data_IF_190083749857
#
_entry.id   IF_190083749857
#
_cell.length_a   1.000
_cell.length_b   1.000
_cell.length_c   1.000
_cell.angle_alpha   90.00
_cell.angle_beta   90.00
_cell.angle_gamma   90.00
#
_symmetry.space_group_name_H-M   'P 1'
#
loop_
_entity.id
_entity.type
_entity.pdbx_description
1 polymer ?
#
# COMPACT_ATOMS: atom_id res chain seq x y z
N UNK A 1 -22.25 25.07 -20.19
CA UNK A 1 -22.17 24.16 -19.03
C UNK A 1 -20.81 23.70 -18.50
N UNK A 2 -20.83 23.77 -17.40
CA UNK A 2 -19.46 23.57 -17.28
C UNK A 2 -19.11 22.26 -16.91
N UNK A 3 -18.00 21.73 -17.50
CA UNK A 3 -17.49 20.23 -17.62
C UNK A 3 -17.29 20.12 -16.54
N UNK A 4 -18.17 18.42 -16.95
CA UNK A 4 -18.78 17.81 -14.79
C UNK A 4 -17.20 16.49 -15.04
N UNK A 5 -16.51 17.26 -14.31
CA UNK A 5 -15.56 16.19 -14.36
C UNK A 5 -16.08 15.29 -13.50
N UNK A 6 -15.89 13.87 -13.73
CA UNK A 6 -16.29 12.53 -13.00
C UNK A 6 -15.06 11.88 -12.57
N UNK A 7 -15.20 10.91 -11.42
CA UNK A 7 -14.12 10.68 -10.94
C UNK A 7 -14.09 9.15 -10.72
N UNK A 8 -13.75 8.35 -10.67
CA UNK A 8 -14.22 6.88 -10.40
C UNK A 8 -12.92 5.93 -10.22
N UNK A 9 -12.71 4.94 -8.97
CA UNK A 9 -12.23 4.06 -8.82
C UNK A 9 -12.20 2.49 -9.61
N UNK A 10 -10.79 2.07 -10.31
CA UNK A 10 -11.30 1.18 -10.85
C UNK A 10 -9.88 0.08 -10.36
N UNK A 11 -10.16 -0.59 -10.53
CA UNK A 11 -9.46 -2.41 -9.95
C UNK A 11 -8.04 -2.64 -10.90
N UNK A 12 -7.40 -3.23 -10.01
CA UNK A 12 -5.97 -3.54 -10.84
C UNK A 12 -5.79 -3.72 -12.06
N UNK A 13 -4.92 -3.57 -13.00
CA UNK A 13 -5.12 -3.67 -14.08
C UNK A 13 -5.32 -2.53 -14.94
N UNK A 14 -6.47 -2.33 -14.77
CA UNK A 14 -7.43 -1.37 -15.49
C UNK A 14 -7.09 -0.47 -16.11
N UNK A 15 -6.45 0.26 -15.06
CA UNK A 15 -5.59 2.12 -15.37
C UNK A 15 -3.83 1.50 -15.52
N UNK A 16 -3.65 0.63 -15.85
CA UNK A 16 -2.25 -0.11 -16.05
C UNK A 16 -1.39 0.11 -14.58
N UNK A 17 -1.95 -0.39 -13.27
CA UNK A 17 -1.18 -0.43 -11.99
C UNK A 17 -1.80 -1.88 -11.65
N UNK A 18 -0.73 -1.95 -10.14
CA UNK A 18 -0.67 -3.31 -9.80
C UNK A 18 -1.89 -3.20 -9.28
N UNK A 19 -2.54 -1.91 -8.30
CA UNK A 19 -3.28 -2.32 -7.19
C UNK A 19 -4.48 -1.47 -7.88
N UNK A 20 -5.57 -0.67 -6.98
CA UNK A 20 -6.15 0.04 -7.47
C UNK A 20 -6.09 1.19 -7.44
N UNK A 21 -6.76 2.05 -9.06
CA UNK A 21 -6.55 3.23 -9.37
C UNK A 21 -7.32 4.23 -9.60
N UNK A 22 -7.73 5.54 -9.03
CA UNK A 22 -8.20 6.49 -9.31
C UNK A 22 -8.17 7.02 -10.73
N UNK A 23 -9.75 7.08 -11.82
CA UNK A 23 -9.54 7.63 -12.92
C UNK A 23 -10.45 8.85 -13.24
N UNK A 24 -9.95 10.15 -13.79
CA UNK A 24 -10.95 11.10 -14.16
C UNK A 24 -11.78 11.53 -15.62
N UNK A 25 -12.61 11.74 -16.07
CA UNK A 25 -12.91 12.49 -17.11
C UNK A 25 -13.70 13.37 -17.10
N UNK A 26 -12.88 14.26 -18.19
CA UNK A 26 -13.75 16.03 -18.48
C UNK A 26 -14.53 15.54 -20.11
N UNK A 27 -14.38 14.73 -20.41
CA UNK A 27 -15.27 13.89 -21.93
C UNK A 27 -16.54 14.42 -21.63
N UNK A 28 -17.24 14.32 -22.32
CA UNK A 28 -18.47 13.84 -22.82
C UNK A 28 -18.50 12.31 -23.05
N UNK A 29 -19.77 11.62 -22.91
CA UNK A 29 -20.03 10.23 -22.91
C UNK A 29 -20.04 10.28 -24.86
N UNK A 30 -19.17 9.06 -25.38
CA UNK A 30 -19.38 9.04 -27.09
C UNK A 30 -19.26 7.56 -26.61
N UNK A 31 -20.06 7.19 -27.97
CA UNK A 31 -20.75 5.87 -27.89
C UNK A 31 -20.54 4.53 -26.86
N UNK A 32 -21.27 5.34 -25.59
CA UNK A 32 -20.70 4.13 -24.09
C UNK A 32 -20.02 4.52 -23.56
N UNK A 33 -18.54 5.14 -24.03
CA UNK A 33 -17.66 5.02 -23.12
C UNK A 33 -17.59 6.37 -23.11
N UNK A 34 -16.06 6.66 -22.21
CA UNK A 34 -15.37 7.85 -21.70
C UNK A 34 -13.87 7.46 -22.01
N UNK A 35 -12.95 8.63 -22.54
CA UNK A 35 -12.25 8.88 -22.14
C UNK A 35 -11.41 8.91 -20.59
N UNK A 36 -11.04 8.42 -20.25
CA UNK A 36 -10.34 8.56 -18.55
C UNK A 36 -8.79 8.38 -18.28
N UNK A 37 -8.39 9.50 -17.72
CA UNK A 37 -7.10 9.71 -17.46
C UNK A 37 -6.83 9.27 -15.85
N UNK A 38 -5.58 8.39 -15.60
CA UNK A 38 -5.37 8.28 -14.85
C UNK A 38 -4.92 9.09 -13.35
N UNK A 39 -5.64 9.25 -12.08
CA UNK A 39 -5.11 10.51 -11.47
C UNK A 39 -3.89 10.29 -10.84
N UNK A 40 -3.11 11.01 -10.45
CA UNK A 40 -1.77 10.69 -9.72
C UNK A 40 -1.83 11.28 -8.51
N UNK A 41 -2.13 9.90 -8.26
CA UNK A 41 -3.12 10.42 -6.18
C UNK A 41 -2.54 8.88 -5.40
N UNK A 42 -2.17 8.90 -4.45
CA UNK A 42 -1.74 7.80 -3.35
C UNK A 42 -0.93 7.47 -3.82
N UNK A 43 -0.85 5.42 -3.59
CA UNK A 43 0.72 5.53 -4.33
C UNK A 43 0.94 5.37 -6.18
N UNK A 44 0.22 6.09 -6.26
CA UNK A 44 0.52 6.58 -7.86
C UNK A 44 0.88 7.82 -8.26
N UNK A 45 1.47 8.73 -6.86
CA UNK A 45 1.74 10.41 -7.38
C UNK A 45 2.27 10.79 -8.38
N UNK A 46 4.26 9.55 -7.82
CA UNK A 46 4.79 9.84 -9.05
C UNK A 46 4.81 8.82 -10.37
N UNK A 47 3.84 8.00 -10.60
CA UNK A 47 3.65 6.73 -12.32
C UNK A 47 3.30 7.90 -13.46
N UNK A 48 4.10 7.86 -14.45
CA UNK A 48 3.76 8.50 -15.88
C UNK A 48 2.17 8.50 -16.16
N UNK A 49 1.69 9.47 -16.92
CA UNK A 49 0.21 9.87 -17.22
C UNK A 49 -0.18 8.63 -17.93
N UNK A 50 -1.36 8.40 -17.89
CA UNK A 50 -1.93 7.24 -18.65
C UNK A 50 -3.42 7.64 -18.74
N UNK A 51 -4.09 7.48 -20.23
CA UNK A 51 -5.72 7.22 -20.24
C UNK A 51 -5.63 6.14 -20.89
N UNK A 52 -7.13 5.65 -20.67
CA UNK A 52 -7.92 4.23 -21.60
C UNK A 52 -9.29 5.09 -21.34
N UNK A 53 -9.64 4.12 -22.49
CA UNK A 53 -11.44 4.46 -22.97
C UNK A 53 -12.48 3.33 -21.58
N UNK A 54 -13.15 3.75 -21.34
CA UNK A 54 -13.79 2.76 -20.20
C UNK A 54 -15.52 3.22 -20.23
N UNK A 55 -16.13 1.92 -20.39
CA UNK A 55 -17.94 1.96 -20.63
C UNK A 55 -18.06 3.20 -19.43
N UNK A 56 -19.17 3.58 -20.23
CA UNK A 56 -20.02 4.43 -19.09
C UNK A 56 -20.67 4.00 -18.10
N UNK A 57 -21.00 2.67 -18.03
CA UNK A 57 -21.89 1.71 -16.75
C UNK A 57 -20.85 1.80 -15.47
N UNK A 58 -19.49 0.94 -15.93
CA UNK A 58 -18.24 1.01 -15.16
C UNK A 58 -17.92 2.01 -14.62
N UNK A 59 -17.79 3.26 -15.02
CA UNK A 59 -17.17 4.51 -14.89
C UNK A 59 -18.45 4.93 -13.39
N UNK A 60 -19.55 5.05 -13.89
CA UNK A 60 -21.03 5.60 -12.88
C UNK A 60 -21.17 4.83 -12.21
N UNK A 61 -20.98 3.16 -12.37
CA UNK A 61 -20.84 2.09 -10.90
C UNK A 61 -20.05 2.40 -9.97
N UNK A 62 -18.86 2.66 -10.18
CA UNK A 62 -17.29 2.75 -9.53
C UNK A 62 -16.82 4.46 -9.05
N UNK A 63 -18.19 5.19 -9.46
CA UNK A 63 -18.10 6.56 -9.29
C UNK A 63 -17.38 7.35 -8.06
N UNK A 64 -16.66 8.31 -7.27
CA UNK A 64 -16.41 8.87 -6.69
C UNK A 64 -16.47 9.97 -6.67
N UNK A 65 -15.74 10.80 -5.65
CA UNK A 65 -16.06 12.00 -5.20
C UNK A 65 -14.69 12.62 -5.79
N UNK A 66 -14.46 13.82 -6.11
CA UNK A 66 -12.61 14.15 -6.01
C UNK A 66 -12.29 14.17 -5.30
N UNK A 67 -12.39 14.69 -4.06
CA UNK A 67 -11.93 14.74 -2.61
C UNK A 67 -11.42 13.24 -2.55
N UNK A 68 -11.67 12.33 -2.72
CA UNK A 68 -11.62 10.96 -2.40
C UNK A 68 -10.64 10.48 -3.30
N UNK A 69 -11.13 10.99 -4.76
CA UNK A 69 -9.79 10.70 -5.69
C UNK A 69 -8.67 11.25 -5.61
N UNK A 70 -8.45 12.33 -5.36
CA UNK A 70 -7.62 13.30 -5.06
C UNK A 70 -6.64 12.93 -3.61
N UNK A 71 -7.43 12.34 -2.97
CA UNK A 71 -6.85 11.82 -1.55
C UNK A 71 -5.54 10.79 -1.63
N UNK A 72 -6.28 9.76 -2.91
CA UNK A 72 -5.60 8.44 -3.02
C UNK A 72 -6.25 7.59 -2.19
N UNK A 73 -6.80 7.88 -1.36
CA UNK A 73 -6.99 6.52 0.05
C UNK A 73 -7.05 5.18 -0.95
N UNK A 74 -8.02 5.16 -1.94
CA UNK A 74 -8.34 3.57 -2.38
C UNK A 74 -6.96 3.14 -2.96
N UNK A 75 -6.35 3.66 -2.91
CA UNK A 75 -5.20 2.81 -4.13
C UNK A 75 -4.24 2.15 -3.13
N UNK A 76 -4.54 2.67 -1.81
CA UNK A 76 -3.47 1.76 -0.67
C UNK A 76 -4.07 0.34 -0.60
N UNK A 77 -5.54 0.02 -1.10
CA UNK A 77 -6.69 -1.37 -0.73
C UNK A 77 -5.02 -2.53 -1.47
N UNK A 78 -4.81 -3.38 -0.59
CA UNK A 78 -3.89 -4.51 -1.06
C UNK A 78 -1.93 -3.96 -0.51
N UNK A 79 -2.10 -2.60 -0.06
CA UNK A 79 -0.80 -2.39 0.49
C UNK A 79 -0.20 -3.04 1.45
N UNK A 80 1.21 -3.12 1.57
CA UNK A 80 1.83 -3.73 2.97
C UNK A 80 2.54 -2.42 3.51
N UNK A 81 2.07 -1.74 5.14
CA UNK A 81 2.35 -0.69 5.30
C UNK A 81 3.34 -1.22 6.80
N UNK A 82 3.91 0.20 6.87
CA UNK A 82 4.59 0.45 8.48
C UNK A 82 3.85 1.12 8.60
N UNK A 83 2.99 1.16 10.22
CA UNK A 83 2.75 2.70 10.56
C UNK A 83 3.15 2.66 12.19
N UNK A 84 2.56 3.39 12.75
CA UNK A 84 2.99 3.71 14.23
C UNK A 84 1.46 3.41 14.37
N UNK A 85 1.38 2.56 15.59
CA UNK A 85 -0.16 2.15 16.52
C UNK A 85 0.33 2.09 17.85
N UNK A 86 -0.63 2.15 18.73
CA UNK A 86 -0.80 2.22 20.33
C UNK A 86 -1.75 0.71 20.38
N UNK A 87 -0.88 -0.58 20.72
CA UNK A 87 -1.71 -1.39 21.09
C UNK A 87 -2.08 -1.32 22.50
N UNK A 88 -3.27 -2.08 22.87
CA UNK A 88 -3.65 -1.89 24.11
C UNK A 88 -2.63 -2.34 25.60
N UNK A 89 -2.57 -1.56 26.28
CA UNK A 89 -1.70 -1.33 27.28
C UNK A 89 -0.30 -1.18 26.61
N UNK A 90 -0.65 -0.94 25.98
CA UNK A 90 1.41 -0.71 25.34
C UNK A 90 1.52 0.74 25.16
N UNK A 91 3.09 1.12 24.85
CA UNK A 91 3.47 2.64 24.37
C UNK A 91 2.82 2.66 22.83
N UNK A 92 3.04 3.75 21.97
CA UNK A 92 3.06 4.03 20.45
C UNK A 92 4.49 3.03 19.78
N UNK A 93 3.96 2.12 18.84
CA UNK A 93 5.10 1.08 18.16
C UNK A 93 5.02 1.22 16.71
N UNK A 94 6.42 1.05 15.82
CA UNK A 94 6.01 0.50 14.77
C UNK A 94 5.31 -0.93 14.49
N UNK A 95 4.36 -0.69 13.63
CA UNK A 95 3.55 -2.40 13.36
C UNK A 95 3.22 -2.45 11.61
N UNK A 96 3.50 -3.39 11.31
CA UNK A 96 3.34 -3.71 10.40
C UNK A 96 1.65 -4.93 9.73
N UNK A 97 1.23 -4.15 9.10
CA UNK A 97 0.02 -4.93 8.38
C UNK A 97 0.18 -4.66 6.83
N UNK A 98 -1.82 -5.19 6.04
CA UNK A 98 -1.70 -4.85 5.34
C UNK A 98 -3.24 -4.39 4.97
N UNK A 99 -3.65 -3.06 3.87
CA UNK A 99 -4.51 -2.87 4.20
C UNK A 99 -5.97 -3.67 2.88
N UNK A 100 -6.86 -3.65 3.60
CA UNK A 100 -7.89 -4.68 3.09
C UNK A 100 -9.06 -3.97 2.74
N UNK A 101 -9.14 -2.67 3.37
CA UNK A 101 -10.31 -1.87 2.71
C UNK A 101 -10.34 -0.75 2.74
N UNK A 102 -11.10 0.57 2.85
CA UNK A 102 -11.22 1.53 3.07
C UNK A 102 -12.65 2.43 3.26
N UNK A 103 -13.04 2.78 3.82
CA UNK A 103 -14.28 3.81 3.93
C UNK A 103 -13.66 5.86 3.43
N UNK A 104 -14.70 6.24 2.78
CA UNK A 104 -14.66 7.51 2.68
C UNK A 104 -15.88 8.27 3.35
N UNK A 105 -15.41 9.67 3.69
CA UNK A 105 -16.82 10.16 4.85
C UNK A 105 -16.55 11.96 3.39
N UNK A 106 -17.76 11.84 2.92
CA UNK A 106 -17.90 12.87 1.95
C UNK A 106 -18.04 14.31 2.72
N UNK A 107 -18.51 14.22 3.59
CA UNK A 107 -19.09 15.46 4.53
C UNK A 107 -17.54 16.39 5.12
N UNK A 108 -16.82 14.58 6.22
CA UNK A 108 -15.77 15.32 6.68
C UNK A 108 -14.42 15.43 5.68
N UNK A 109 -14.56 15.34 4.48
CA UNK A 109 -13.27 14.56 3.87
C UNK A 109 -12.35 14.24 4.38
N UNK A 110 -12.68 13.28 4.60
CA UNK A 110 -11.67 12.22 5.53
C UNK A 110 -12.26 10.73 5.52
N UNK A 111 -11.29 9.68 5.65
CA UNK A 111 -11.22 8.53 4.90
C UNK A 111 -10.22 7.26 5.93
N UNK A 112 -10.78 6.60 6.17
CA UNK A 112 -9.99 5.34 7.49
C UNK A 112 -9.84 4.26 6.73
N UNK A 113 -8.62 3.47 6.70
CA UNK A 113 -8.34 2.62 6.41
C UNK A 113 -8.41 1.23 7.19
N UNK A 114 -9.11 0.19 6.52
CA UNK A 114 -8.91 -1.25 7.03
C UNK A 114 -7.82 -2.09 7.07
N UNK A 115 -7.00 -2.16 7.93
CA UNK A 115 -5.90 -2.51 8.10
C UNK A 115 -5.68 -4.05 8.87
N UNK A 116 -5.53 -5.25 8.58
CA UNK A 116 -5.26 -6.27 8.55
C UNK A 116 -4.00 -6.47 9.76
N UNK A 117 -3.76 -6.41 10.82
CA UNK A 117 -2.07 -7.24 11.30
C UNK A 117 -1.98 -8.36 11.88
N UNK A 118 -1.05 -8.63 12.81
CA UNK A 118 -1.06 -10.49 12.80
C UNK A 118 -1.85 -10.40 13.76
N UNK A 119 -2.77 -9.92 14.74
CA UNK A 119 -3.36 -9.36 16.00
C UNK A 119 -4.95 -9.60 15.52
N UNK A 120 -5.10 -8.66 15.12
CA UNK A 120 -6.69 -8.07 14.26
C UNK A 120 -6.31 -7.10 13.69
N UNK A 121 -7.69 -7.04 12.67
CA UNK A 121 -8.19 -5.83 11.69
C UNK A 121 -8.49 -4.94 12.59
N UNK A 122 -7.88 -3.43 12.34
CA UNK A 122 -8.24 -2.27 13.09
C UNK A 122 -8.63 -1.58 12.14
N UNK A 123 -9.74 -0.94 11.92
CA UNK A 123 -9.76 1.01 11.86
C UNK A 123 -8.80 2.07 12.06
N UNK A 124 -7.79 2.73 10.47
CA UNK A 124 -7.05 3.87 11.13
C UNK A 124 -7.26 4.80 10.41
N UNK A 125 -7.63 6.00 10.52
CA UNK A 125 -7.80 7.44 10.32
C UNK A 125 -6.65 7.58 9.03
N UNK A 126 -7.11 7.73 8.05
CA UNK A 126 -6.53 8.08 6.84
C UNK A 126 -5.05 9.38 6.89
N UNK A 127 -4.00 9.07 6.71
CA UNK A 127 -3.05 10.67 6.54
C UNK A 127 -2.09 9.51 5.68
N UNK A 128 -1.70 10.05 4.84
CA UNK A 128 -0.46 9.50 3.63
C UNK A 128 1.06 9.46 4.44
N UNK A 129 0.35 10.54 5.24
CA UNK A 129 2.32 11.24 6.24
C UNK A 129 2.18 9.73 7.24
N UNK A 130 1.50 9.45 8.18
CA UNK A 130 1.38 8.85 8.96
C UNK A 130 2.08 6.94 8.89
N UNK A 131 2.47 6.83 7.67
CA UNK A 131 2.50 5.46 7.31
C UNK A 131 3.68 5.62 6.26
N UNK A 132 4.05 4.33 5.33
CA UNK A 132 5.15 3.68 4.30
C UNK A 132 4.46 2.63 4.05
N UNK A 133 4.25 3.00 2.72
CA UNK A 133 4.07 2.13 2.04
C UNK A 133 5.31 1.22 1.15
N UNK A 134 5.20 -0.37 1.85
CA UNK A 134 6.64 -1.35 1.42
C UNK A 134 6.53 -2.16 0.45
N UNK A 135 7.36 -2.24 -0.21
CA UNK A 135 7.58 -3.56 -0.89
C UNK A 135 7.63 -4.99 -0.15
N UNK A 136 7.08 -5.62 -0.77
CA UNK A 136 6.20 -7.15 0.41
C UNK A 136 7.46 -7.84 0.76
N UNK A 137 8.85 -7.65 0.21
CA UNK A 137 9.98 -8.30 0.95
C UNK A 137 10.56 -7.41 2.29
N UNK A 138 10.72 -6.34 2.02
CA UNK A 138 10.75 -5.46 2.91
C UNK A 138 9.85 -5.34 4.15
N UNK A 139 8.44 -5.32 3.68
CA UNK A 139 7.17 -5.87 5.18
C UNK A 139 7.47 -7.51 5.31
N UNK A 140 8.11 -8.21 4.97
CA UNK A 140 8.58 -9.03 5.51
C UNK A 140 9.81 -9.39 6.22
N UNK A 141 10.82 -8.71 6.10
CA UNK A 141 11.91 -8.11 7.10
C UNK A 141 11.75 -7.57 8.09
N UNK A 142 10.62 -6.88 7.91
CA UNK A 142 9.87 -6.05 9.51
C UNK A 142 11.10 -5.51 10.35
N UNK A 143 12.32 -4.77 9.95
CA UNK A 143 13.16 -4.66 10.94
C UNK A 143 12.76 -3.49 12.36
N UNK A 144 11.34 -3.06 12.61
CA UNK A 144 11.36 -2.15 13.69
C UNK A 144 9.93 -3.08 14.41
N UNK A 145 9.89 -4.41 14.11
CA UNK A 145 8.40 -4.78 14.65
C UNK A 145 8.34 -4.44 16.31
N UNK A 146 6.84 -3.99 16.67
CA UNK A 146 7.19 -3.32 17.61
C UNK A 146 8.32 -2.62 18.51
N UNK A 147 9.36 -1.93 18.01
CA UNK A 147 10.36 -1.05 18.14
C UNK A 147 9.14 0.47 18.84
N UNK A 148 9.61 1.16 19.69
CA UNK A 148 8.98 2.21 20.10
C UNK A 148 9.06 3.34 19.26
N UNK A 149 8.27 3.91 18.82
CA UNK A 149 8.23 5.47 17.97
C UNK A 149 9.30 6.43 18.44
N UNK A 150 9.89 6.59 20.10
CA UNK A 150 10.60 7.28 20.96
C UNK A 150 12.17 6.63 20.40
N UNK A 151 12.33 5.28 19.62
CA UNK A 151 13.19 4.69 19.61
C UNK A 151 13.80 4.88 18.56
N UNK A 152 12.97 4.30 17.66
CA UNK A 152 12.87 4.68 16.27
C UNK A 152 12.46 6.12 15.39
N UNK A 153 12.92 7.00 15.04
CA UNK A 153 11.99 8.26 14.30
C UNK A 153 11.45 7.82 13.24
N UNK A 154 10.45 8.68 12.22
CA UNK A 154 9.79 8.43 11.25
C UNK A 154 10.64 8.69 9.86
N UNK A 155 11.72 9.39 10.27
CA UNK A 155 12.62 8.91 9.43
C UNK A 155 13.82 8.43 9.62
N UNK A 156 14.04 7.63 10.31
CA UNK A 156 14.88 6.21 10.37
C UNK A 156 14.37 5.31 9.96
N UNK A 157 13.25 4.63 10.89
CA UNK A 157 12.38 4.12 10.26
C UNK A 157 12.33 3.53 9.10
N UNK A 158 12.33 4.90 7.58
CA UNK A 158 12.53 4.98 6.18
C UNK A 158 13.66 4.64 5.45
N UNK A 159 14.40 5.59 6.37
CA UNK A 159 16.09 5.38 5.94
C UNK A 159 16.39 3.84 6.00
N UNK A 160 15.83 3.38 7.17
CA UNK A 160 16.31 1.59 7.25
C UNK A 160 15.76 0.35 6.60
N UNK A 161 14.38 1.21 6.21
CA UNK A 161 13.47 0.32 4.90
C UNK A 161 14.00 0.40 3.63
N UNK A 162 14.50 1.52 3.34
CA UNK A 162 15.06 2.08 1.93
C UNK A 162 16.58 0.80 1.65
N UNK A 163 17.44 1.02 3.38
CA UNK A 163 18.53 0.13 3.35
C UNK A 163 18.62 -1.29 3.55
N UNK A 164 17.35 -2.10 4.14
CA UNK A 164 16.94 -3.24 3.86
C UNK A 164 16.47 -3.87 2.62
N UNK A 165 15.66 -2.93 1.66
CA UNK A 165 15.41 -3.53 0.55
C UNK A 165 16.82 -3.17 -0.63
N UNK A 166 17.56 -2.20 -0.03
CA UNK A 166 18.83 -2.42 -1.00
C UNK A 166 19.31 -3.41 -0.72
N UNK A 167 19.66 -3.84 0.51
CA UNK A 167 20.66 -5.25 0.83
C UNK A 167 19.70 -6.36 0.05
N UNK A 168 18.77 -6.44 0.40
CA UNK A 168 17.51 -7.44 -0.30
C UNK A 168 18.11 -7.79 -1.40
N UNK A 169 17.53 -6.58 -2.19
CA UNK A 169 17.21 -6.51 -4.13
C UNK A 169 18.81 -6.73 -4.48
N UNK A 170 20.17 -6.27 -3.41
CA UNK A 170 21.41 -6.40 -4.75
C UNK A 170 21.68 -4.92 -4.88
N UNK A 171 20.75 -3.55 -4.46
CA UNK A 171 21.43 -2.28 -5.16
C UNK A 171 22.85 -2.04 -4.63
N UNK A 172 23.57 -1.80 -5.72
CA UNK A 172 25.26 -1.67 -5.38
C UNK A 172 25.48 -2.80 -5.14
N UNK A 173 25.20 -3.92 -4.31
CA UNK A 173 26.15 -4.94 -4.44
C UNK A 173 25.54 -6.50 -4.79
N UNK A 174 26.27 -7.96 -4.30
CA UNK A 174 25.51 -9.02 -4.71
C UNK A 174 24.11 -9.11 -3.52
N UNK A 175 23.15 -9.70 -4.42
CA UNK A 175 21.38 -10.01 -3.62
C UNK A 175 21.85 -11.03 -2.71
N UNK A 176 20.84 -10.48 -1.72
CA UNK A 176 20.88 -11.33 -0.55
C UNK A 176 19.68 -12.06 -0.28
N UNK A 177 19.60 -13.35 -0.01
CA UNK A 177 18.27 -14.10 0.32
C UNK A 177 17.96 -13.94 2.35
N UNK A 178 19.69 -14.44 2.71
CA UNK A 178 19.61 -14.53 4.36
C UNK A 178 18.91 -13.38 4.77
N UNK A 179 18.02 -13.45 5.28
CA UNK A 179 17.44 -12.27 6.38
C UNK A 179 18.44 -11.82 7.12
N UNK A 180 18.80 -12.86 8.29
CA UNK A 180 20.05 -12.80 9.43
C UNK A 180 20.87 -11.78 8.85
N UNK A 181 21.75 -12.19 7.23
CA UNK A 181 22.44 -11.19 6.88
C UNK A 181 21.96 -9.88 6.59
N UNK A 182 20.96 -9.57 5.91
CA UNK A 182 20.53 -8.50 5.10
C UNK A 182 20.35 -7.42 6.49
N UNK A 183 19.47 -7.98 7.97
CA UNK A 183 19.18 -7.54 9.07
C UNK A 183 20.40 -7.14 10.15
N UNK A 184 21.37 -8.11 9.95
CA UNK A 184 23.18 -7.98 10.23
C UNK A 184 23.84 -6.75 9.72
N UNK A 185 23.69 -6.65 8.39
CA UNK A 185 24.23 -5.56 7.94
C UNK A 185 23.59 -4.29 8.42
N UNK A 186 22.62 -3.86 8.70
CA UNK A 186 21.57 -2.27 8.84
C UNK A 186 21.28 -2.66 10.60
N UNK A 187 22.08 -3.55 11.55
CA UNK A 187 22.48 -3.78 12.99
C UNK A 187 21.13 -4.07 13.35
N UNK A 188 20.43 -4.65 12.84
CA UNK A 188 18.85 -5.25 13.22
C UNK A 188 18.84 -6.92 13.75
N UNK A 189 18.02 -7.01 14.51
CA UNK A 189 17.83 -8.54 15.06
C UNK A 189 17.61 -9.37 13.76
N UNK A 190 17.69 -10.94 13.55
CA UNK A 190 17.09 -11.41 12.51
C UNK A 190 15.64 -11.51 13.46
N UNK A 191 14.88 -12.00 12.05
CA UNK A 191 13.31 -12.02 11.70
C UNK A 191 13.03 -13.53 12.12
N UNK A 192 12.39 -13.90 12.78
CA UNK A 192 11.94 -15.33 12.95
C UNK A 192 11.17 -15.59 11.41
N UNK A 193 11.86 -16.06 10.42
CA UNK A 193 10.73 -16.24 9.39
C UNK A 193 9.95 -17.79 9.21
N UNK A 194 9.91 -18.45 9.76
CA UNK A 194 8.55 -18.81 10.53
C UNK A 194 7.49 -18.57 11.05
N UNK A 195 7.33 -16.87 11.67
CA UNK A 195 6.75 -16.35 11.60
C UNK A 195 5.03 -16.37 10.70
N UNK A 196 3.98 -16.22 10.64
CA UNK A 196 3.30 -15.57 9.95
C UNK A 196 2.41 -14.61 9.88
N UNK A 197 2.60 -13.65 8.62
CA UNK A 197 2.41 -12.28 8.65
C UNK A 197 1.32 -12.49 7.59
N UNK A 198 -0.18 -11.16 7.98
CA UNK A 198 -0.76 -10.97 7.20
C UNK A 198 -0.57 -10.47 5.48
N UNK A 199 -0.72 -11.06 4.81
CA UNK A 199 -0.72 -10.14 2.76
C UNK A 199 -2.33 -10.87 2.46
N UNK A 200 -2.56 -9.03 1.40
CA UNK A 200 -3.69 -9.59 0.84
C UNK A 200 -3.83 -9.94 -0.57
N UNK A 201 -4.10 -11.02 -1.46
CA UNK A 201 -4.86 -11.71 -2.11
C UNK A 201 -5.65 -10.57 -3.12
N UNK A 202 -5.18 -9.80 -4.23
CA UNK A 202 -5.95 -8.97 -4.83
C UNK A 202 -6.50 -9.93 -5.76
N UNK A 203 -6.38 -10.75 -6.26
CA UNK A 203 -6.93 -12.05 -7.33
C UNK A 203 -8.53 -12.38 -6.44
N UNK A 204 -8.11 -12.76 -4.97
CA UNK A 204 -9.10 -13.37 -4.50
C UNK A 204 -10.46 -12.40 -3.16
N UNK A 205 -9.19 -11.23 -3.25
CA UNK A 205 -9.64 -10.19 -2.22
C UNK A 205 -10.02 -11.10 -0.90
N UNK A 206 -9.01 -11.67 -0.66
CA UNK A 206 -8.79 -12.18 1.19
C UNK A 206 -7.64 -11.76 1.39
N UNK A 207 -7.28 -12.29 2.61
CA UNK A 207 -5.93 -11.91 3.41
C UNK A 207 -5.57 -13.32 3.82
N UNK A 208 -4.30 -13.50 3.09
CA UNK A 208 -3.95 -15.02 3.56
C UNK A 208 -2.48 -14.54 4.88
N UNK A 209 -2.66 -15.50 5.93
CA UNK A 209 -1.22 -15.64 6.29
C UNK A 209 -0.23 -16.80 5.82
N UNK A 210 0.63 -15.94 5.26
CA UNK A 210 2.45 -16.59 4.80
C UNK A 210 3.43 -16.46 5.69
N UNK A 211 3.96 -17.44 5.98
CA UNK A 211 5.45 -17.51 6.67
C UNK A 211 6.22 -16.46 6.14
N UNK A 212 7.19 -15.92 6.63
CA UNK A 212 7.85 -15.10 6.38
C UNK A 212 8.95 -15.05 5.99
N UNK A 213 9.69 -16.94 5.51
CA UNK A 213 10.20 -17.88 4.69
C UNK A 213 9.96 -17.80 3.00
N UNK A 214 8.57 -18.10 3.37
CA UNK A 214 7.77 -18.18 1.70
C UNK A 214 7.51 -16.72 1.00
N UNK A 215 7.26 -16.02 1.66
CA UNK A 215 7.16 -14.21 1.22
C UNK A 215 8.92 -13.92 0.19
N UNK A 216 9.74 -13.72 1.49
CA UNK A 216 10.89 -13.86 0.63
C UNK A 216 11.89 -14.85 -0.10
N UNK A 217 11.38 -15.99 0.18
CA UNK A 217 11.69 -17.11 -1.47
C UNK A 217 10.65 -17.07 -2.44
N UNK A 218 9.46 -16.53 -2.57
CA UNK A 218 8.83 -16.44 -3.80
C UNK A 218 9.14 -14.90 -4.55
N UNK A 219 9.61 -13.74 -3.74
CA UNK A 219 10.25 -12.36 -4.19
C UNK A 219 11.75 -12.63 -5.11
N UNK A 220 12.71 -13.43 -3.85
CA UNK A 220 13.78 -13.83 -4.04
C UNK A 220 14.09 -14.89 -5.72
N UNK A 221 13.49 -15.74 -5.81
CA UNK A 221 13.76 -16.52 -7.01
C UNK A 221 12.67 -16.44 -7.98
N UNK A 222 11.94 -15.69 -7.90
CA UNK A 222 10.95 -14.94 -9.17
C UNK A 222 11.11 -14.42 -9.83
N UNK A 223 12.39 -13.60 -10.05
CA UNK A 223 13.23 -12.85 -10.74
C UNK A 223 14.23 -13.26 -11.16
#
# INVERSE_FOLDING_TARGET
>A
MAPINLYALFKPGVLRTEGFAYGRTASEERQGAYDIERVPSGRWEGIGAFSAQRGAPEVKQRGVTEEEALSGIGTYVGSTLCIARVPQGKPKVWNYGVVVSYTWNNLGKSGVLQVTFADATRDLAFGSEEFQDLALETYALRPYYLRGTTDVMPAEMRALHNAAHDHFNGVGQPVRRSTATVLKKISINPVDESQMVPVYNLENTQVEFLKIEHILNFVFYRE
#
